data_IF_678488352922
#
_entry.id   IF_678488352922
#
_cell.length_a   1.000
_cell.length_b   1.000
_cell.length_c   1.000
_cell.angle_alpha   90.00
_cell.angle_beta   90.00
_cell.angle_gamma   90.00
#
_symmetry.space_group_name_H-M   'P 1'
#
loop_
_entity.id
_entity.type
_entity.pdbx_description
1 polymer ?
#
# COMPACT_ATOMS: atom_id res chain seq x y z
N UNK A 1 28.38 -14.53 48.83
CA UNK A 1 29.89 -14.44 48.62
C UNK A 1 30.28 -16.29 48.01
N UNK A 2 30.97 -15.69 47.13
CA UNK A 2 31.81 -15.59 46.14
C UNK A 2 31.54 -15.46 44.76
N UNK A 3 32.42 -14.74 43.76
CA UNK A 3 32.95 -14.03 43.64
C UNK A 3 33.63 -13.54 42.05
N UNK A 4 34.14 -12.94 41.33
CA UNK A 4 34.63 -12.73 40.24
C UNK A 4 34.22 -13.11 38.91
N UNK A 5 34.62 -12.28 38.10
CA UNK A 5 35.81 -11.21 37.74
C UNK A 5 35.09 -10.13 36.21
N UNK A 6 35.90 -9.23 36.99
CA UNK A 6 35.56 -8.11 36.19
C UNK A 6 36.94 -8.07 35.12
N UNK A 7 37.01 -7.41 34.14
CA UNK A 7 38.01 -6.22 33.46
C UNK A 7 37.57 -6.19 32.26
N UNK A 8 37.23 -4.44 31.75
CA UNK A 8 38.03 -3.62 31.59
C UNK A 8 38.60 -3.01 30.51
N UNK A 9 38.64 -2.63 29.58
CA UNK A 9 39.55 -1.51 29.38
C UNK A 9 38.68 -0.29 28.25
N UNK A 10 39.27 0.94 28.47
CA UNK A 10 38.32 2.35 27.95
C UNK A 10 39.30 2.66 26.76
N UNK A 11 38.71 3.93 25.70
CA UNK A 11 39.00 4.81 25.36
C UNK A 11 40.62 4.90 24.26
N UNK A 12 40.53 5.95 23.39
CA UNK A 12 41.50 6.48 22.53
C UNK A 12 41.10 6.52 21.11
N UNK A 13 40.42 6.98 20.31
CA UNK A 13 40.33 9.05 20.18
C UNK A 13 41.37 9.16 18.81
N UNK A 14 41.21 9.41 17.64
CA UNK A 14 41.22 10.52 16.92
C UNK A 14 42.56 10.11 15.51
N UNK A 15 42.40 10.36 14.28
CA UNK A 15 43.56 11.10 13.72
C UNK A 15 43.83 10.75 12.28
N UNK A 16 43.36 11.34 11.08
CA UNK A 16 44.07 12.01 10.56
C UNK A 16 45.00 11.44 8.92
N UNK A 17 44.87 11.58 7.86
CA UNK A 17 45.24 11.64 6.95
C UNK A 17 45.79 10.18 5.65
N UNK A 18 45.55 10.54 4.64
CA UNK A 18 45.68 11.49 3.55
C UNK A 18 46.26 10.86 2.28
N UNK A 19 46.18 11.01 1.39
CA UNK A 19 46.55 11.37 -0.20
C UNK A 19 45.15 10.89 -1.33
N UNK A 20 44.49 11.46 -1.84
CA UNK A 20 44.79 12.47 -3.30
C UNK A 20 44.80 12.20 -4.35
N UNK A 21 44.19 12.28 -5.69
CA UNK A 21 44.15 12.82 -6.81
C UNK A 21 43.05 13.26 -7.06
N UNK A 22 42.20 14.38 -7.08
CA UNK A 22 42.39 15.35 -8.25
C UNK A 22 42.13 15.18 -9.75
N UNK A 23 41.42 15.76 -10.04
CA UNK A 23 40.89 16.51 -11.45
C UNK A 23 40.05 17.65 -11.42
N UNK A 24 40.60 18.80 -11.22
CA UNK A 24 39.66 20.43 -11.61
C UNK A 24 38.58 20.36 -12.76
N UNK A 25 37.92 20.70 -12.28
CA UNK A 25 37.49 22.49 -13.28
C UNK A 25 36.15 23.21 -12.29
N UNK A 26 36.21 24.95 -12.49
CA UNK A 26 35.68 25.47 -11.98
C UNK A 26 34.37 26.19 -12.83
N UNK A 27 33.37 26.42 -12.61
CA UNK A 27 32.45 27.37 -12.87
C UNK A 27 32.92 28.66 -13.59
N UNK A 28 32.40 29.12 -14.87
CA UNK A 28 32.58 30.83 -15.29
C UNK A 28 31.53 30.85 -16.54
N UNK A 29 30.60 31.42 -16.55
CA UNK A 29 29.98 32.36 -17.28
C UNK A 29 29.78 32.38 -19.11
N UNK A 30 28.71 32.23 -19.23
CA UNK A 30 28.17 32.75 -20.65
C UNK A 30 28.10 31.80 -22.04
N UNK A 31 27.41 31.51 -22.90
CA UNK A 31 27.00 32.52 -24.00
C UNK A 31 26.07 33.51 -24.58
N UNK A 32 26.64 34.47 -25.12
CA UNK A 32 25.82 35.13 -26.62
C UNK A 32 25.01 34.49 -27.06
N UNK A 33 23.74 35.17 -27.68
CA UNK A 33 23.44 36.52 -28.21
C UNK A 33 22.12 36.38 -28.72
N UNK A 34 20.99 37.51 -29.01
CA UNK A 34 20.86 38.04 -30.34
C UNK A 34 19.74 39.06 -30.24
N UNK A 35 20.23 40.20 -31.34
CA UNK A 35 19.77 41.49 -30.95
C UNK A 35 18.38 41.23 -32.24
N UNK A 36 17.79 42.73 -32.09
CA UNK A 36 17.28 43.63 -33.33
C UNK A 36 16.10 44.51 -32.52
N UNK A 37 16.11 45.59 -32.52
CA UNK A 37 15.77 46.68 -33.48
C UNK A 37 15.81 48.06 -32.98
N UNK A 38 16.37 48.68 -33.52
CA UNK A 38 16.60 50.29 -33.64
C UNK A 38 15.07 51.32 -33.29
N UNK A 39 14.80 52.32 -32.69
CA UNK A 39 15.70 53.59 -33.58
C UNK A 39 15.17 55.06 -32.09
N UNK A 40 15.70 55.55 -32.24
CA UNK A 40 15.66 57.34 -31.84
C UNK A 40 14.16 57.84 -31.41
N UNK A 41 14.24 59.12 -31.31
CA UNK A 41 14.81 60.30 -31.42
C UNK A 41 14.91 61.42 -30.03
N UNK A 42 15.63 62.34 -30.09
CA UNK A 42 15.94 63.75 -29.71
C UNK A 42 14.49 64.43 -29.01
N UNK A 43 14.91 65.11 -27.87
CA UNK A 43 13.43 66.01 -27.50
C UNK A 43 14.57 67.56 -28.08
N UNK A 44 13.44 68.25 -28.13
CA UNK A 44 13.61 69.91 -29.24
C UNK A 44 13.48 70.80 -28.11
N UNK A 45 13.95 72.14 -28.10
CA UNK A 45 13.48 72.90 -27.41
C UNK A 45 12.21 73.64 -27.67
N UNK A 46 11.88 75.10 -26.90
CA UNK A 46 10.93 76.08 -27.17
C UNK A 46 8.98 75.96 -27.39
N UNK A 47 8.38 76.73 -26.15
CA UNK A 47 8.55 77.40 -25.51
C UNK A 47 7.03 78.26 -24.98
N UNK A 48 7.53 78.98 -24.14
CA UNK A 48 5.81 79.88 -23.82
C UNK A 48 4.94 79.59 -23.27
N UNK A 49 4.52 80.44 -22.68
CA UNK A 49 4.31 81.49 -21.36
C UNK A 49 3.58 81.83 -20.52
N UNK A 50 4.02 82.61 -19.55
CA UNK A 50 3.10 83.60 -17.95
C UNK A 50 3.42 82.95 -16.34
N UNK A 51 4.24 83.52 -15.86
CA UNK A 51 4.23 85.04 -15.32
C UNK A 51 4.00 84.60 -14.26
N UNK A 52 4.49 84.99 -12.74
CA UNK A 52 4.71 86.60 -12.55
C UNK A 52 5.32 86.47 -11.19
N UNK A 53 6.52 87.58 -11.52
CA UNK A 53 7.33 88.69 -10.31
C UNK A 53 7.73 88.25 -8.84
N UNK A 54 8.96 88.70 -9.03
CA UNK A 54 9.28 89.72 -7.89
C UNK A 54 10.48 89.96 -7.53
N UNK A 55 11.76 90.22 -7.91
CA UNK A 55 12.21 91.87 -7.73
C UNK A 55 13.53 91.66 -6.29
N UNK A 56 14.44 91.67 -6.82
CA UNK A 56 15.38 92.96 -6.35
C UNK A 56 16.96 92.79 -6.65
N UNK A 57 17.19 94.07 -7.43
CA UNK A 57 18.41 94.54 -7.05
C UNK A 57 20.39 94.15 -6.77
N UNK A 58 20.27 93.66 -8.25
CA UNK A 58 21.70 94.71 -8.45
C UNK A 58 22.91 94.69 -7.66
N UNK A 59 24.11 94.13 -7.80
CA UNK A 59 25.58 95.35 -8.48
C UNK A 59 26.08 94.27 -8.72
N UNK A 60 26.59 94.78 -9.89
CA UNK A 60 27.82 94.24 -11.27
C UNK A 60 29.15 94.88 -10.40
N UNK A 61 30.32 94.10 -10.55
CA UNK A 61 31.81 94.06 -10.76
C UNK A 61 32.03 92.98 -11.78
N UNK A 62 33.25 93.75 -12.56
CA UNK A 62 33.82 92.52 -13.68
C UNK A 62 34.67 91.81 -13.23
N UNK A 63 35.66 90.45 -14.05
CA UNK A 63 36.35 89.68 -13.63
C UNK A 63 37.38 90.74 -13.46
N UNK A 64 38.42 90.21 -12.12
CA UNK A 64 39.86 90.81 -12.12
C UNK A 64 40.10 89.59 -11.96
N UNK A 65 40.90 89.40 -13.14
CA UNK A 65 42.22 88.45 -13.14
C UNK A 65 42.92 88.55 -11.23
N UNK A 66 43.10 87.10 -10.97
CA UNK A 66 44.47 87.57 -9.80
C UNK A 66 45.68 87.65 -10.12
N UNK A 67 45.58 89.14 -9.72
CA UNK A 67 46.73 90.07 -9.98
C UNK A 67 47.77 89.38 -9.12
N UNK A 68 48.84 89.11 -9.52
CA UNK A 68 49.88 88.29 -8.55
C UNK A 68 49.99 88.96 -6.90
N UNK A 69 50.12 88.10 -5.95
CA UNK A 69 51.23 88.35 -4.77
C UNK A 69 51.12 89.68 -4.70
N UNK A 70 50.29 89.83 -3.57
CA UNK A 70 50.14 91.31 -2.48
C UNK A 70 51.19 91.28 -1.25
N UNK A 71 52.21 91.61 -2.22
CA UNK A 71 53.33 91.98 -1.36
C UNK A 71 53.88 93.51 -1.82
N UNK A 72 53.30 94.05 -0.94
CA UNK A 72 53.37 95.62 -1.01
C UNK A 72 54.48 95.89 -0.01
N UNK A 73 55.78 96.67 -1.04
CA UNK A 73 57.40 96.58 -0.22
C UNK A 73 57.56 97.59 0.63
N UNK A 74 56.54 98.50 0.41
CA UNK A 74 56.55 99.65 1.24
C UNK A 74 56.14 99.83 3.04
N UNK A 75 54.98 98.41 2.79
CA UNK A 75 54.62 98.42 3.85
C UNK A 75 55.73 97.34 5.04
N UNK A 76 56.31 96.93 3.95
CA UNK A 76 57.38 95.76 4.36
C UNK A 76 58.81 96.86 5.06
N UNK A 77 59.01 98.03 4.19
CA UNK A 77 60.30 99.01 4.53
C UNK A 77 59.96 99.84 5.68
N UNK A 78 58.44 100.52 6.06
CA UNK A 78 57.93 100.71 6.87
C UNK A 78 58.34 99.67 8.21
N UNK A 79 57.65 98.44 8.59
CA UNK A 79 57.73 97.84 9.45
C UNK A 79 59.18 97.10 9.78
N UNK A 80 60.04 97.09 8.69
CA UNK A 80 61.37 96.90 9.06
C UNK A 80 62.50 97.96 9.50
N UNK A 81 62.03 99.53 9.30
CA UNK A 81 62.20 100.55 10.23
C UNK A 81 61.98 100.66 11.42
N UNK A 82 60.69 100.54 11.90
CA UNK A 82 59.44 100.16 12.79
C UNK A 82 60.82 99.06 14.13
N UNK A 83 60.82 97.87 13.26
CA UNK A 83 61.15 96.86 14.15
C UNK A 83 62.83 97.22 14.32
N UNK A 84 63.28 97.86 13.74
CA UNK A 84 64.87 98.36 14.13
C UNK A 84 64.84 99.28 15.07
N UNK A 85 63.60 100.06 15.30
CA UNK A 85 63.88 101.39 16.45
C UNK A 85 63.09 100.63 17.72
N UNK A 86 62.15 99.15 17.26
CA UNK A 86 62.03 98.64 18.45
C UNK A 86 62.53 97.59 19.09
N UNK A 87 63.63 97.51 17.99
CA UNK A 87 64.67 96.18 18.96
C UNK A 87 65.69 97.12 19.89
N UNK A 88 66.02 98.64 19.23
CA UNK A 88 66.99 99.18 20.35
C UNK A 88 66.49 99.71 21.63
N UNK A 89 64.71 99.61 22.07
CA UNK A 89 64.32 100.02 23.33
C UNK A 89 64.85 98.66 24.12
N UNK A 90 64.95 99.62 26.18
CA UNK A 90 65.31 98.40 26.66
C UNK A 90 63.98 97.49 27.35
N UNK A 91 63.21 97.34 26.48
CA UNK A 91 61.74 96.47 26.54
C UNK A 91 61.39 95.41 25.68
N UNK A 92 62.28 95.57 24.31
CA UNK A 92 61.15 94.85 23.16
C UNK A 92 62.02 93.72 23.81
N UNK A 93 62.57 92.86 24.74
CA UNK A 93 62.51 91.26 23.92
C UNK A 93 60.77 90.75 25.21
N UNK A 94 60.77 91.80 26.34
CA UNK A 94 59.14 91.34 26.90
C UNK A 94 58.01 91.98 25.89
N UNK A 95 58.06 92.71 25.59
CA UNK A 95 57.06 92.99 24.62
C UNK A 95 56.66 92.16 22.90
N UNK A 96 57.98 91.89 22.67
CA UNK A 96 58.39 90.33 21.62
C UNK A 96 57.60 88.91 21.92
N UNK A 97 57.91 89.28 23.37
CA UNK A 97 56.96 88.15 23.88
C UNK A 97 55.32 87.88 24.37
N UNK A 98 54.86 88.89 24.49
CA UNK A 98 53.53 89.48 24.60
C UNK A 98 53.18 89.25 23.11
N UNK A 99 53.78 89.55 22.37
CA UNK A 99 52.96 90.08 20.96
C UNK A 99 53.21 88.49 20.23
N UNK A 100 53.77 87.59 20.56
CA UNK A 100 54.23 85.85 20.34
C UNK A 100 52.85 85.33 21.23
N UNK A 101 52.69 85.68 22.32
CA UNK A 101 51.76 85.02 22.68
C UNK A 101 50.42 85.36 22.12
N UNK A 102 49.73 86.66 22.09
CA UNK A 102 48.71 86.84 21.33
C UNK A 102 48.39 86.36 19.81
N UNK A 103 49.66 86.25 19.50
CA UNK A 103 49.65 85.69 17.75
C UNK A 103 49.38 83.99 18.01
N UNK A 104 49.97 83.54 18.98
CA UNK A 104 50.10 82.49 19.58
C UNK A 104 48.43 81.88 19.82
N UNK A 105 47.61 83.06 20.70
CA UNK A 105 46.32 82.89 20.92
C UNK A 105 45.23 82.79 19.51
N UNK A 106 45.62 84.19 18.41
CA UNK A 106 44.94 84.38 17.83
C UNK A 106 45.32 83.31 16.41
N UNK A 107 46.10 82.30 16.15
CA UNK A 107 45.97 81.46 15.55
C UNK A 107 45.30 80.10 16.29
N UNK A 108 45.75 80.25 17.20
CA UNK A 108 44.86 78.87 18.36
C UNK A 108 42.80 79.41 17.95
N UNK A 109 42.70 80.48 17.80
CA UNK A 109 41.27 80.52 17.94
C UNK A 109 41.02 80.58 16.32
N UNK A 110 41.80 80.68 14.85
CA UNK A 110 41.28 80.54 14.06
C UNK A 110 41.27 78.91 13.93
N UNK A 111 41.66 78.62 14.30
CA UNK A 111 42.24 77.06 14.30
C UNK A 111 41.02 76.50 15.08
N UNK A 112 40.14 76.73 15.97
CA UNK A 112 39.21 76.25 16.76
C UNK A 112 38.27 76.45 15.81
N UNK A 113 38.40 77.90 15.45
CA UNK A 113 37.12 78.07 13.71
C UNK A 113 37.29 77.27 12.79
N UNK A 114 38.11 76.83 12.20
CA UNK A 114 38.23 75.87 11.21
C UNK A 114 37.75 74.88 11.95
N UNK A 115 38.02 73.69 12.76
CA UNK A 115 37.55 72.91 13.53
C UNK A 115 35.83 72.83 13.52
N UNK A 116 35.68 74.04 13.98
CA UNK A 116 34.08 74.24 14.42
C UNK A 116 33.46 73.97 12.85
N UNK A 117 33.65 74.77 11.78
CA UNK A 117 33.49 74.20 10.61
C UNK A 117 33.40 73.48 9.58
N UNK A 118 34.07 72.15 10.10
CA UNK A 118 34.49 71.38 9.40
C UNK A 118 33.55 70.20 10.59
N UNK A 119 33.73 70.29 11.45
CA UNK A 119 32.07 69.80 12.06
C UNK A 119 31.00 69.98 12.24
N UNK A 120 30.84 71.30 11.65
CA UNK A 120 29.34 71.36 11.08
C UNK A 120 29.19 70.56 9.68
N UNK A 121 29.99 70.78 8.51
CA UNK A 121 30.23 70.57 7.46
C UNK A 121 30.14 68.98 7.61
N UNK A 122 30.78 68.08 8.82
CA UNK A 122 30.33 66.69 8.73
C UNK A 122 29.06 66.14 9.28
N UNK A 123 28.26 67.22 9.94
CA UNK A 123 26.90 67.14 10.71
C UNK A 123 25.88 66.84 9.15
N UNK A 124 26.07 68.12 8.49
CA UNK A 124 25.20 68.23 7.43
C UNK A 124 25.36 67.18 6.53
N UNK A 125 26.39 67.14 6.43
CA UNK A 125 26.95 65.22 5.21
C UNK A 125 26.21 64.20 5.98
N UNK A 126 26.21 64.03 7.27
CA UNK A 126 25.59 62.70 7.64
C UNK A 126 24.31 62.71 7.88
N UNK A 127 23.78 63.85 7.64
CA UNK A 127 22.24 64.33 7.63
C UNK A 127 21.97 63.99 6.44
N UNK A 128 22.32 64.30 5.28
CA UNK A 128 22.67 64.06 4.41
C UNK A 128 22.16 62.93 3.65
N UNK A 129 23.06 62.01 4.22
CA UNK A 129 23.39 60.76 3.91
C UNK A 129 21.78 59.89 4.81
N UNK A 130 21.86 60.12 6.06
CA UNK A 130 20.76 59.83 6.92
C UNK A 130 19.28 60.02 5.67
N UNK A 131 18.74 60.79 5.26
CA UNK A 131 18.12 61.21 4.67
C UNK A 131 17.94 60.49 3.61
N UNK A 132 18.71 60.36 2.23
CA UNK A 132 18.97 59.70 1.44
C UNK A 132 18.78 57.97 1.32
N UNK A 133 19.12 57.41 2.86
CA UNK A 133 18.74 55.92 3.20
C UNK A 133 17.65 55.95 3.87
N UNK A 134 16.85 57.18 4.66
CA UNK A 134 15.42 56.78 5.04
C UNK A 134 14.41 56.95 3.50
N UNK A 135 14.92 57.92 2.68
CA UNK A 135 14.00 58.04 1.22
C UNK A 135 14.18 56.10 0.65
N UNK A 136 15.46 55.66 0.25
CA UNK A 136 15.58 54.75 0.03
C UNK A 136 14.83 53.66 0.75
N UNK A 137 14.72 52.84 2.08
CA UNK A 137 14.32 52.51 3.08
C UNK A 137 13.07 52.23 2.58
N UNK A 138 12.21 53.55 2.45
CA UNK A 138 10.37 53.80 2.46
C UNK A 138 10.40 53.31 0.70
N UNK A 139 11.26 53.70 -0.38
CA UNK A 139 11.18 53.50 -1.34
C UNK A 139 11.02 51.47 -1.24
N UNK A 140 12.61 51.09 -1.28
CA UNK A 140 12.19 49.35 -1.24
C UNK A 140 11.03 48.67 -0.36
N UNK A 141 10.39 49.54 0.51
CA UNK A 141 9.44 49.15 1.39
C UNK A 141 8.15 49.16 0.59
N UNK A 142 8.01 50.36 -0.12
CA UNK A 142 6.94 50.12 -1.17
C UNK A 142 6.71 49.14 -2.00
N UNK A 143 8.08 49.52 -2.65
CA UNK A 143 8.03 48.41 -3.54
C UNK A 143 8.00 46.76 -3.23
N UNK A 144 8.16 46.37 -2.00
CA UNK A 144 8.10 45.21 -1.50
C UNK A 144 6.73 44.99 -1.02
N UNK A 145 5.83 45.93 -0.53
CA UNK A 145 4.68 46.34 -0.43
C UNK A 145 3.61 45.64 -1.91
N UNK A 146 3.89 46.47 -3.32
CA UNK A 146 3.19 46.17 -4.14
C UNK A 146 3.50 44.81 -5.26
N UNK A 147 4.76 44.20 -4.86
CA UNK A 147 5.01 42.77 -5.34
C UNK A 147 4.56 42.11 -4.52
N UNK A 148 4.32 42.35 -3.14
CA UNK A 148 3.76 41.17 -2.43
C UNK A 148 2.01 41.27 -2.71
N UNK A 149 1.58 42.33 -3.17
CA UNK A 149 0.12 42.42 -3.46
C UNK A 149 -0.07 41.79 -4.92
N UNK A 150 1.02 42.04 -5.76
CA UNK A 150 1.27 41.12 -7.05
C UNK A 150 1.49 39.69 -6.90
N UNK A 151 1.58 38.89 -5.98
CA UNK A 151 2.14 38.14 -5.85
C UNK A 151 0.88 37.35 -5.36
N UNK A 152 0.32 38.06 -4.07
CA UNK A 152 -0.84 37.30 -3.83
C UNK A 152 -1.99 37.22 -4.87
N UNK A 153 -2.29 38.44 -5.91
CA UNK A 153 -3.45 38.05 -6.94
C UNK A 153 -2.84 36.88 -7.92
N UNK A 154 -1.61 37.10 -8.29
CA UNK A 154 -1.05 35.28 -9.00
C UNK A 154 -1.64 34.60 -8.78
N UNK A 155 -1.26 33.92 -6.59
CA UNK A 155 -1.57 33.05 -6.03
C UNK A 155 -2.90 33.06 -6.27
N UNK A 156 -3.88 33.75 -6.09
CA UNK A 156 -5.41 33.07 -5.90
C UNK A 156 -5.79 33.64 -7.78
N UNK A 157 -5.61 33.76 -8.86
CA UNK A 157 -5.87 33.77 -10.11
C UNK A 157 -5.44 32.29 -10.44
N UNK A 158 -4.00 31.67 -10.25
CA UNK A 158 -3.63 30.32 -10.18
C UNK A 158 -4.49 29.43 -8.91
N UNK A 159 -4.95 29.48 -7.96
CA UNK A 159 -5.24 28.92 -7.16
C UNK A 159 -7.38 28.39 -7.73
N UNK A 160 -7.81 29.35 -8.58
CA UNK A 160 -8.80 29.60 -9.39
C UNK A 160 -8.74 28.91 -10.81
N UNK A 161 -7.90 28.71 -11.43
CA UNK A 161 -7.69 27.94 -12.58
C UNK A 161 -7.13 26.47 -12.51
N UNK A 162 -6.73 26.21 -10.52
CA UNK A 162 -6.11 24.78 -10.64
C UNK A 162 -7.53 24.40 -10.16
N UNK A 163 -8.53 25.44 -9.10
CA UNK A 163 -10.23 24.30 -9.07
C UNK A 163 -11.01 23.92 -10.25
N UNK A 164 -10.76 25.11 -11.24
CA UNK A 164 -11.48 24.79 -12.26
C UNK A 164 -11.09 23.47 -13.20
N UNK A 165 -9.34 23.43 -13.39
CA UNK A 165 -8.69 22.15 -14.13
C UNK A 165 -9.36 21.10 -13.36
N UNK A 166 -9.83 20.74 -11.31
CA UNK A 166 -10.11 19.57 -10.94
C UNK A 166 -11.41 19.74 -11.33
N UNK A 167 -11.90 20.20 -11.65
CA UNK A 167 -13.67 20.28 -11.84
C UNK A 167 -13.95 19.73 -13.26
N UNK A 168 -13.09 20.36 -14.20
CA UNK A 168 -13.41 20.02 -15.20
C UNK A 168 -12.71 18.26 -15.46
N UNK A 169 -11.70 17.94 -14.68
CA UNK A 169 -11.14 16.22 -14.61
C UNK A 169 -12.04 15.76 -13.68
N UNK A 170 -13.17 15.78 -13.05
CA UNK A 170 -13.92 15.72 -11.99
C UNK A 170 -15.14 14.82 -13.21
N UNK A 171 -15.55 15.82 -13.90
CA UNK A 171 -16.74 16.07 -14.61
C UNK A 171 -15.92 15.10 -15.85
N UNK A 172 -15.30 15.06 -16.56
CA UNK A 172 -14.74 13.74 -17.40
C UNK A 172 -15.10 12.74 -17.16
N UNK A 173 -13.98 12.40 -15.98
CA UNK A 173 -13.61 11.44 -15.20
C UNK A 173 -15.69 10.71 -14.93
N UNK A 174 -16.52 11.39 -14.42
CA UNK A 174 -17.87 10.81 -14.37
C UNK A 174 -18.28 10.32 -15.52
N UNK A 175 -18.22 11.14 -16.45
CA UNK A 175 -18.79 10.61 -18.11
C UNK A 175 -18.15 9.86 -18.41
N UNK A 176 -16.86 9.19 -18.03
CA UNK A 176 -15.99 7.81 -18.65
C UNK A 176 -16.83 7.05 -18.03
N UNK A 177 -16.88 6.89 -16.34
CA UNK A 177 -17.41 5.79 -15.81
C UNK A 177 -19.13 5.46 -16.16
N UNK A 178 -19.91 6.59 -16.55
CA UNK A 178 -21.20 6.64 -17.03
C UNK A 178 -20.98 6.14 -18.73
N UNK A 179 -19.96 6.07 -18.95
CA UNK A 179 -20.03 5.42 -20.65
C UNK A 179 -19.54 4.32 -20.37
N UNK A 180 -19.07 3.52 -19.64
CA UNK A 180 -18.72 2.13 -19.31
C UNK A 180 -20.04 2.02 -18.53
N UNK A 181 -19.93 2.45 -17.81
CA UNK A 181 -21.69 1.68 -17.19
C UNK A 181 -22.98 1.14 -18.40
N UNK A 182 -23.00 2.44 -19.24
CA UNK A 182 -24.09 2.37 -20.24
C UNK A 182 -23.38 1.41 -21.03
N UNK A 183 -22.40 1.09 -21.57
CA UNK A 183 -21.68 -0.09 -22.53
C UNK A 183 -21.72 -1.69 -21.72
N UNK A 184 -21.69 -1.84 -20.41
CA UNK A 184 -21.97 -2.54 -19.84
C UNK A 184 -23.37 -3.38 -19.72
N UNK A 185 -24.32 -2.70 -19.17
CA UNK A 185 -25.52 -2.64 -19.26
C UNK A 185 -26.17 -2.96 -20.57
N UNK A 186 -25.73 -2.51 -22.32
CA UNK A 186 -25.74 -3.02 -23.28
C UNK A 186 -25.15 -4.35 -23.47
N UNK A 187 -24.17 -4.82 -22.64
CA UNK A 187 -23.28 -6.05 -23.26
C UNK A 187 -24.29 -7.08 -22.05
N UNK A 188 -24.54 -6.76 -21.24
CA UNK A 188 -25.71 -7.78 -20.34
C UNK A 188 -26.64 -7.46 -21.37
N UNK A 189 -27.75 -6.81 -21.27
CA UNK A 189 -29.16 -7.24 -22.36
C UNK A 189 -28.58 -7.65 -23.54
N UNK A 190 -27.52 -7.37 -24.15
CA UNK A 190 -27.29 -8.11 -25.32
C UNK A 190 -26.63 -9.73 -24.95
N UNK A 191 -26.46 -10.09 -23.65
CA UNK A 191 -26.05 -11.63 -22.80
C UNK A 191 -27.42 -12.22 -22.73
N UNK A 192 -28.49 -11.58 -22.17
CA UNK A 192 -29.33 -11.90 -21.86
C UNK A 192 -30.17 -12.46 -23.06
N UNK A 193 -30.28 -11.85 -23.79
CA UNK A 193 -30.87 -12.01 -25.00
C UNK A 193 -30.53 -12.90 -26.26
N UNK A 194 -28.99 -13.20 -25.57
CA UNK A 194 -28.62 -14.23 -26.35
C UNK A 194 -29.11 -15.51 -25.44
N UNK A 195 -28.90 -15.71 -24.63
CA UNK A 195 -29.13 -16.55 -23.50
C UNK A 195 -30.57 -17.26 -23.40
N UNK A 196 -31.65 -16.21 -23.56
CA UNK A 196 -33.05 -16.33 -24.10
C UNK A 196 -33.30 -16.66 -25.33
N UNK A 197 -32.26 -16.47 -26.58
CA UNK A 197 -32.67 -17.36 -27.87
C UNK A 197 -31.65 -18.92 -27.46
N UNK A 198 -30.59 -18.81 -27.14
CA UNK A 198 -30.18 -20.53 -26.99
C UNK A 198 -31.11 -21.19 -26.00
N UNK A 199 -32.03 -20.92 -25.05
CA UNK A 199 -32.60 -21.62 -24.13
C UNK A 199 -33.88 -21.86 -25.02
N UNK A 200 -34.48 -21.19 -25.83
CA UNK A 200 -35.18 -21.36 -26.35
C UNK A 200 -35.05 -22.18 -27.73
N UNK A 201 -33.55 -22.10 -28.38
CA UNK A 201 -33.34 -22.90 -29.32
C UNK A 201 -33.36 -24.83 -28.32
N UNK A 202 -32.66 -24.73 -27.24
CA UNK A 202 -32.49 -25.68 -26.33
C UNK A 202 -33.44 -26.98 -26.59
N UNK A 203 -34.95 -25.80 -25.56
CA UNK A 203 -36.34 -26.82 -25.73
C UNK A 203 -36.79 -26.60 -26.75
N UNK A 204 -36.49 -26.46 -27.95
CA UNK A 204 -37.04 -27.10 -29.17
C UNK A 204 -36.44 -28.39 -29.69
N UNK A 205 -34.75 -28.44 -29.25
CA UNK A 205 -34.44 -29.56 -29.82
C UNK A 205 -34.59 -30.45 -28.93
N UNK A 206 -34.81 -30.58 -27.44
CA UNK A 206 -34.69 -31.74 -26.41
C UNK A 206 -36.74 -31.89 -26.38
N UNK A 207 -37.64 -31.14 -27.22
CA UNK A 207 -38.64 -31.65 -27.98
C UNK A 207 -38.87 -32.32 -28.45
N UNK A 208 -38.02 -32.61 -29.82
CA UNK A 208 -37.82 -33.07 -30.91
C UNK A 208 -37.16 -34.28 -30.50
N UNK A 209 -36.07 -34.06 -29.87
CA UNK A 209 -35.57 -35.49 -29.21
C UNK A 209 -36.42 -36.29 -28.42
N UNK A 210 -37.32 -35.75 -27.18
CA UNK A 210 -38.20 -36.52 -26.73
C UNK A 210 -39.55 -37.18 -28.03
N UNK A 211 -39.76 -36.40 -28.92
CA UNK A 211 -40.81 -37.33 -29.85
C UNK A 211 -40.02 -38.18 -30.27
N UNK A 212 -38.47 -38.02 -31.14
CA UNK A 212 -38.00 -39.22 -31.55
C UNK A 212 -37.87 -40.54 -30.83
N UNK A 213 -37.69 -40.04 -29.51
CA UNK A 213 -37.43 -40.76 -28.20
C UNK A 213 -38.44 -42.18 -27.96
N UNK A 214 -39.71 -41.16 -27.95
CA UNK A 214 -40.85 -41.99 -28.19
C UNK A 214 -41.15 -43.31 -29.18
N UNK A 215 -40.97 -42.18 -30.24
CA UNK A 215 -40.97 -43.32 -31.97
C UNK A 215 -40.27 -44.03 -32.20
N UNK A 216 -38.80 -44.22 -31.17
CA UNK A 216 -37.62 -45.17 -31.07
C UNK A 216 -38.15 -46.22 -29.91
N UNK A 217 -38.89 -45.99 -28.87
CA UNK A 217 -39.40 -46.55 -28.05
C UNK A 217 -40.64 -47.76 -28.30
N UNK A 218 -41.61 -47.17 -29.34
CA UNK A 218 -41.90 -47.79 -29.74
C UNK A 218 -42.33 -48.62 -30.72
N UNK A 219 -41.04 -48.12 -31.97
CA UNK A 219 -40.73 -49.59 -32.69
C UNK A 219 -40.15 -50.54 -31.71
N UNK A 220 -38.97 -49.89 -30.92
CA UNK A 220 -38.30 -51.17 -30.30
C UNK A 220 -38.99 -52.09 -29.49
N UNK A 221 -40.20 -51.39 -28.81
CA UNK A 221 -41.21 -52.52 -28.05
C UNK A 221 -42.00 -53.28 -28.86
N UNK A 222 -42.66 -52.74 -30.09
CA UNK A 222 -43.30 -53.96 -31.14
C UNK A 222 -42.21 -54.96 -31.40
N UNK A 223 -40.84 -54.75 -32.04
CA UNK A 223 -39.75 -55.20 -32.38
C UNK A 223 -39.70 -56.43 -31.07
N UNK A 224 -39.87 -56.08 -30.19
CA UNK A 224 -39.01 -57.06 -28.39
C UNK A 224 -40.22 -57.33 -28.56
N UNK A 225 -41.71 -57.31 -28.78
CA UNK A 225 -42.90 -58.26 -28.27
C UNK A 225 -42.83 -59.27 -29.37
N UNK A 226 -42.69 -59.15 -30.60
CA UNK A 226 -42.61 -59.97 -32.01
C UNK A 226 -41.55 -61.48 -31.41
N UNK A 227 -40.53 -60.37 -31.11
CA UNK A 227 -39.26 -61.32 -31.13
C UNK A 227 -39.87 -62.45 -29.89
N UNK A 228 -40.22 -61.48 -28.36
CA UNK A 228 -40.51 -62.59 -27.48
C UNK A 228 -41.88 -63.53 -27.26
N UNK A 229 -42.73 -62.94 -28.65
CA UNK A 229 -44.16 -63.84 -28.81
C UNK A 229 -43.18 -65.47 -29.88
N UNK A 230 -42.25 -64.99 -30.47
CA UNK A 230 -41.64 -66.47 -31.56
C UNK A 230 -40.36 -67.26 -30.13
N UNK A 231 -40.09 -66.37 -29.74
CA UNK A 231 -39.09 -67.60 -28.12
C UNK A 231 -39.79 -68.17 -27.10
N UNK A 232 -41.26 -67.57 -27.23
CA UNK A 232 -42.04 -68.47 -25.87
C UNK A 232 -42.61 -69.62 -27.27
N UNK A 233 -43.14 -69.50 -28.06
CA UNK A 233 -43.57 -70.56 -28.96
C UNK A 233 -42.21 -71.89 -29.06
N UNK A 234 -40.93 -71.33 -29.12
CA UNK A 234 -40.10 -72.48 -29.27
C UNK A 234 -39.60 -72.99 -27.82
N UNK A 235 -40.08 -72.38 -26.90
CA UNK A 235 -39.76 -72.25 -25.32
C UNK A 235 -40.50 -73.81 -24.68
N UNK A 236 -42.00 -73.34 -24.94
CA UNK A 236 -43.25 -74.09 -24.27
C UNK A 236 -42.66 -75.80 -23.94
N UNK A 237 -42.50 -76.21 -25.63
CA UNK A 237 -42.52 -77.21 -25.80
C UNK A 237 -41.09 -78.59 -25.17
N UNK A 238 -40.10 -77.66 -24.94
CA UNK A 238 -39.05 -77.96 -24.20
C UNK A 238 -39.36 -77.73 -22.30
N UNK A 239 -40.09 -76.60 -21.74
CA UNK A 239 -40.11 -76.87 -20.42
C UNK A 239 -40.90 -77.61 -20.13
N UNK A 240 -41.81 -77.89 -20.60
CA UNK A 240 -42.97 -78.60 -20.22
C UNK A 240 -42.25 -80.23 -19.57
N UNK A 241 -41.16 -80.26 -20.08
CA UNK A 241 -40.27 -82.00 -19.89
C UNK A 241 -40.25 -82.21 -18.78
N UNK A 242 -39.20 -81.18 -18.79
CA UNK A 242 -38.62 -80.17 -17.34
C UNK A 242 -39.13 -79.97 -16.30
N UNK A 243 -39.94 -79.40 -16.12
CA UNK A 243 -40.93 -79.29 -15.04
C UNK A 243 -41.46 -80.59 -14.30
N UNK A 244 -41.55 -81.43 -14.88
CA UNK A 244 -42.29 -82.84 -14.33
C UNK A 244 -41.11 -83.53 -13.61
N UNK A 245 -40.30 -83.14 -13.87
CA UNK A 245 -39.08 -84.08 -12.84
C UNK A 245 -38.65 -83.42 -11.46
N UNK A 246 -38.49 -81.63 -12.10
CA UNK A 246 -38.09 -80.90 -10.51
C UNK A 246 -39.25 -80.98 -9.76
N UNK A 247 -40.60 -81.08 -10.04
CA UNK A 247 -41.87 -80.60 -9.50
C UNK A 247 -41.57 -82.20 -7.76
N UNK A 248 -41.23 -82.86 -8.33
CA UNK A 248 -40.98 -84.44 -7.51
C UNK A 248 -39.80 -84.04 -6.14
N UNK A 249 -38.82 -83.48 -7.04
CA UNK A 249 -37.10 -83.20 -5.70
C UNK A 249 -37.46 -82.06 -4.93
N UNK A 250 -38.29 -81.12 -5.42
CA UNK A 250 -37.90 -79.63 -4.21
C UNK A 250 -38.93 -79.91 -3.75
N UNK A 251 -40.73 -80.68 -3.39
CA UNK A 251 -41.35 -80.82 -2.29
C UNK A 251 -40.71 -81.07 -1.27
N UNK A 252 -40.23 -82.03 -0.84
CA UNK A 252 -39.62 -82.49 0.24
C UNK A 252 -38.53 -81.60 1.08
N UNK A 253 -38.10 -80.82 0.17
CA UNK A 253 -36.50 -79.90 0.67
C UNK A 253 -37.35 -78.37 0.98
N UNK A 254 -38.31 -78.20 1.00
CA UNK A 254 -39.49 -77.05 1.42
C UNK A 254 -40.48 -77.47 2.55
N UNK A 255 -40.84 -78.11 2.13
CA UNK A 255 -41.47 -78.38 3.60
C UNK A 255 -40.69 -78.81 4.49
N UNK A 256 -39.77 -79.90 4.70
CA UNK A 256 -38.80 -79.73 5.96
C UNK A 256 -38.54 -77.80 6.27
N UNK A 257 -37.98 -77.02 5.13
CA UNK A 257 -37.31 -76.26 5.95
C UNK A 257 -38.42 -75.04 6.72
N UNK A 258 -39.92 -75.19 5.90
CA UNK A 258 -41.10 -74.63 6.26
C UNK A 258 -41.10 -74.57 7.85
N UNK A 259 -41.46 -75.91 8.00
CA UNK A 259 -41.84 -76.54 9.07
C UNK A 259 -41.12 -75.95 10.38
N UNK A 260 -39.69 -76.38 10.28
CA UNK A 260 -38.83 -76.30 11.25
C UNK A 260 -38.31 -74.13 11.63
N UNK A 261 -38.94 -73.67 10.62
CA UNK A 261 -38.37 -72.29 10.57
C UNK A 261 -40.30 -71.46 11.34
N UNK A 262 -41.00 -71.83 11.22
CA UNK A 262 -42.17 -72.04 11.82
C UNK A 262 -42.68 -72.21 12.91
N UNK A 263 -41.95 -73.45 13.46
CA UNK A 263 -42.29 -73.77 14.67
C UNK A 263 -42.30 -72.93 15.67
N UNK A 264 -40.24 -72.35 15.24
CA UNK A 264 -39.89 -71.37 16.36
C UNK A 264 -40.21 -70.07 16.11
N UNK A 265 -40.82 -69.47 14.90
CA UNK A 265 -41.11 -68.25 14.98
C UNK A 265 -43.06 -68.07 15.44
N UNK A 266 -43.91 -69.46 15.31
CA UNK A 266 -45.28 -69.65 16.09
C UNK A 266 -44.75 -69.61 17.84
N UNK A 267 -43.81 -70.12 18.27
CA UNK A 267 -44.11 -70.29 19.55
C UNK A 267 -43.22 -69.19 20.46
N UNK A 268 -42.36 -67.88 19.52
CA UNK A 268 -42.19 -66.55 20.11
C UNK A 268 -43.14 -65.49 19.73
N UNK A 269 -44.02 -65.96 18.66
CA UNK A 269 -45.28 -64.79 18.49
C UNK A 269 -46.18 -65.22 19.23
N UNK A 270 -47.07 -66.43 19.69
CA UNK A 270 -47.52 -66.48 20.86
C UNK A 270 -46.90 -66.23 22.10
N UNK A 271 -46.00 -66.31 22.59
CA UNK A 271 -45.36 -65.81 23.94
C UNK A 271 -45.48 -64.59 24.13
N UNK A 272 -44.96 -63.88 22.95
CA UNK A 272 -44.94 -62.44 22.79
C UNK A 272 -46.66 -61.89 22.74
N UNK A 273 -47.92 -62.73 22.22
CA UNK A 273 -48.92 -62.09 22.49
C UNK A 273 -50.06 -62.97 23.14
N UNK A 274 -49.51 -63.33 24.51
CA UNK A 274 -50.16 -63.92 25.64
C UNK A 274 -49.46 -62.77 26.69
N UNK A 275 -48.02 -62.08 26.92
CA UNK A 275 -47.82 -61.55 27.84
C UNK A 275 -47.35 -59.96 27.57
N UNK A 276 -48.20 -59.27 27.76
CA UNK A 276 -48.84 -58.11 27.65
C UNK A 276 -47.53 -56.63 27.90
N UNK A 277 -46.60 -57.65 29.02
CA UNK A 277 -45.46 -56.54 29.14
C UNK A 277 -44.28 -57.19 28.25
N UNK A 278 -44.24 -58.25 27.80
CA UNK A 278 -43.14 -58.99 26.83
C UNK A 278 -43.63 -58.41 25.14
N UNK A 279 -45.03 -58.10 24.97
CA UNK A 279 -45.35 -57.62 23.65
C UNK A 279 -45.21 -56.07 23.47
N UNK A 280 -45.32 -54.92 24.85
CA UNK A 280 -44.87 -53.55 24.98
C UNK A 280 -44.06 -53.90 25.06
N UNK A 281 -42.89 -54.17 25.44
CA UNK A 281 -41.23 -54.20 25.39
C UNK A 281 -41.13 -54.54 23.85
N UNK A 282 -41.34 -55.25 22.82
CA UNK A 282 -41.08 -55.63 21.95
C UNK A 282 -41.11 -54.78 20.71
N UNK A 283 -43.02 -54.12 20.60
CA UNK A 283 -43.00 -53.30 20.38
C UNK A 283 -42.54 -51.69 20.33
N UNK A 284 -41.72 -51.32 21.72
CA UNK A 284 -41.61 -50.33 22.36
C UNK A 284 -40.40 -50.15 21.82
N UNK A 285 -39.59 -51.37 22.11
CA UNK A 285 -38.50 -51.65 21.67
C UNK A 285 -37.98 -51.39 19.96
N UNK A 286 -39.07 -51.88 19.02
CA UNK A 286 -38.90 -51.80 17.70
C UNK A 286 -39.21 -50.42 16.89
N UNK A 287 -40.26 -49.85 17.52
CA UNK A 287 -40.79 -48.12 17.50
C UNK A 287 -39.50 -47.44 17.96
N UNK A 288 -38.79 -47.62 19.24
CA UNK A 288 -37.82 -46.59 19.73
C UNK A 288 -36.67 -47.01 18.67
N UNK A 289 -36.22 -48.14 17.88
CA UNK A 289 -35.43 -48.40 17.09
C UNK A 289 -36.01 -47.58 15.62
N UNK A 290 -37.09 -47.91 15.19
CA UNK A 290 -37.52 -47.20 14.24
C UNK A 290 -37.32 -45.73 14.18
N UNK A 291 -37.95 -45.00 15.32
CA UNK A 291 -37.44 -43.89 15.69
C UNK A 291 -36.19 -43.06 15.79
N UNK A 292 -35.11 -43.70 16.55
CA UNK A 292 -34.16 -44.01 16.83
C UNK A 292 -33.60 -43.98 15.48
N UNK A 293 -33.72 -45.03 14.50
CA UNK A 293 -32.98 -44.39 12.95
C UNK A 293 -33.37 -43.24 11.97
N UNK A 294 -34.95 -43.11 12.50
CA UNK A 294 -35.72 -41.99 11.35
C UNK A 294 -35.21 -40.56 12.03
N UNK A 295 -34.97 -40.34 13.41
CA UNK A 295 -34.46 -39.37 13.92
C UNK A 295 -32.90 -39.23 13.81
N UNK A 296 -32.05 -40.45 13.56
CA UNK A 296 -30.86 -39.89 13.53
C UNK A 296 -30.55 -39.38 11.82
N UNK A 297 -30.81 -40.71 10.92
CA UNK A 297 -30.97 -39.93 9.79
C UNK A 297 -31.59 -38.46 9.18
N UNK A 298 -32.43 -38.39 9.89
CA UNK A 298 -33.20 -37.13 9.58
C UNK A 298 -32.47 -35.76 10.48
N UNK A 299 -31.90 -35.71 11.76
CA UNK A 299 -31.05 -34.92 12.38
C UNK A 299 -29.65 -34.85 11.86
N UNK A 300 -29.14 -35.76 11.15
CA UNK A 300 -27.87 -35.77 10.47
C UNK A 300 -27.94 -35.03 9.39
N UNK A 301 -29.08 -35.42 8.45
CA UNK A 301 -29.46 -34.32 7.34
C UNK A 301 -29.19 -32.67 7.61
N UNK A 302 -29.88 -32.45 8.81
CA UNK A 302 -30.37 -30.80 9.44
C UNK A 302 -28.45 -30.55 9.66
N UNK A 303 -28.46 -31.36 10.67
CA UNK A 303 -26.66 -31.22 11.48
C UNK A 303 -25.81 -31.02 10.43
N UNK A 304 -25.87 -31.84 8.81
CA UNK A 304 -24.25 -31.51 7.73
C UNK A 304 -24.51 -30.49 7.32
N UNK A 305 -25.68 -29.38 7.30
CA UNK A 305 -25.33 -28.37 6.80
C UNK A 305 -25.06 -27.12 7.69
N UNK A 306 -25.17 -27.49 8.70
CA UNK A 306 -25.15 -26.43 10.01
C UNK A 306 -23.40 -26.41 10.51
N UNK A 307 -23.04 -28.13 10.27
CA UNK A 307 -21.32 -28.30 10.43
C UNK A 307 -20.65 -27.67 9.83
N UNK A 308 -21.39 -27.84 8.20
CA UNK A 308 -20.08 -27.61 7.26
C UNK A 308 -20.04 -25.59 7.09
N UNK A 309 -21.11 -25.18 7.60
CA UNK A 309 -20.92 -23.40 7.91
C UNK A 309 -20.19 -23.04 8.85
N UNK A 310 -19.64 -24.13 9.64
CA UNK A 310 -18.78 -24.06 11.12
C UNK A 310 -17.17 -24.22 11.00
N UNK A 311 -17.47 -25.11 9.82
CA UNK A 311 -16.14 -26.23 9.85
C UNK A 311 -15.95 -25.75 8.49
N UNK A 312 -16.74 -25.70 7.57
CA UNK A 312 -15.64 -24.62 5.96
C UNK A 312 -14.35 -24.37 5.59
N UNK A 313 -13.59 -24.58 5.19
CA UNK A 313 -12.86 -24.16 3.93
C UNK A 313 -13.71 -22.79 3.96
N UNK A 314 -12.77 -21.25 4.16
CA UNK A 314 -13.72 -20.49 3.62
C UNK A 314 -13.57 -20.28 2.15
N UNK A 315 -14.34 -19.99 0.71
CA UNK A 315 -14.35 -19.99 -0.62
C UNK A 315 -12.67 -20.01 -0.95
N UNK A 316 -12.52 -18.63 -0.43
CA UNK A 316 -11.33 -17.87 -1.36
C UNK A 316 -9.94 -18.63 -1.14
N UNK A 317 -9.56 -19.71 0.22
CA UNK A 317 -8.90 -20.66 0.15
C UNK A 317 -8.58 -21.75 -0.75
N UNK A 318 -8.00 -21.96 -1.72
CA UNK A 318 -7.59 -23.01 -2.69
C UNK A 318 -6.57 -23.74 -2.09
N UNK A 319 -5.58 -23.90 -1.15
CA UNK A 319 -5.29 -24.92 -0.73
C UNK A 319 -5.52 -24.72 1.25
N UNK A 320 -5.23 -25.53 2.07
CA UNK A 320 -4.66 -25.23 2.81
C UNK A 320 -4.28 -26.43 3.49
N UNK A 321 -3.79 -26.71 4.77
CA UNK A 321 -2.96 -28.12 5.87
C UNK A 321 -4.25 -28.20 6.65
N UNK A 322 -4.88 -26.98 6.81
CA UNK A 322 -6.00 -27.75 7.94
C UNK A 322 -6.98 -28.64 7.45
N UNK A 323 -7.12 -29.32 8.23
CA UNK A 323 -7.96 -30.63 7.27
C UNK A 323 -9.43 -30.72 7.67
N UNK A 324 -10.41 -30.92 6.54
CA UNK A 324 -11.24 -30.77 6.20
C UNK A 324 -12.41 -30.92 6.75
N UNK A 325 -11.97 -31.50 7.89
CA UNK A 325 -12.33 -32.09 9.35
C UNK A 325 -12.07 -31.92 10.22
N UNK A 326 -11.68 -31.46 11.34
CA UNK A 326 -10.99 -31.53 12.51
C UNK A 326 -11.09 -32.60 13.24
N UNK A 327 -11.97 -33.77 13.28
CA UNK A 327 -12.30 -34.95 13.78
C UNK A 327 -11.71 -36.36 13.13
N UNK A 328 -11.03 -35.92 11.83
CA UNK A 328 -10.32 -36.96 10.77
C UNK A 328 -9.39 -37.57 11.82
N UNK A 329 -8.48 -36.86 12.79
CA UNK A 329 -7.29 -37.10 13.35
C UNK A 329 -7.67 -37.84 14.58
N UNK A 330 -9.17 -37.84 15.06
CA UNK A 330 -9.37 -38.64 16.17
C UNK A 330 -9.93 -40.50 15.70
N UNK A 331 -10.36 -39.94 14.32
CA UNK A 331 -10.98 -41.31 13.74
C UNK A 331 -9.53 -42.07 13.66
N UNK A 332 -8.58 -41.80 12.94
CA UNK A 332 -7.46 -42.24 12.76
C UNK A 332 -6.96 -42.65 13.67
N UNK A 333 -6.69 -41.99 15.04
CA UNK A 333 -6.17 -42.41 16.26
C UNK A 333 -6.85 -43.65 16.66
N UNK A 334 -8.07 -43.62 16.55
CA UNK A 334 -9.22 -44.61 17.33
C UNK A 334 -8.87 -46.08 16.32
N UNK A 335 -9.36 -46.03 15.16
CA UNK A 335 -8.50 -46.75 14.17
C UNK A 335 -7.19 -47.73 13.94
N UNK A 336 -6.28 -46.51 14.42
CA UNK A 336 -5.00 -47.06 14.28
C UNK A 336 -4.15 -47.52 15.65
N UNK A 337 -5.54 -47.30 17.00
CA UNK A 337 -5.09 -48.23 17.83
C UNK A 337 -5.89 -49.59 17.90
N UNK A 338 -7.44 -49.69 17.60
CA UNK A 338 -7.87 -50.77 17.18
C UNK A 338 -6.96 -52.19 15.82
N UNK A 339 -5.98 -51.29 14.74
CA UNK A 339 -5.51 -52.00 14.20
C UNK A 339 -4.49 -52.57 14.89
N UNK A 340 -3.50 -51.88 15.80
CA UNK A 340 -2.33 -52.33 16.56
C UNK A 340 -2.91 -53.37 17.54
N UNK A 341 -4.33 -53.43 18.15
CA UNK A 341 -4.11 -54.35 19.10
C UNK A 341 -4.62 -55.78 17.69
N UNK A 342 -4.42 -55.52 16.82
CA UNK A 342 -4.58 -56.65 15.92
C UNK A 342 -3.44 -57.44 15.19
N UNK A 343 -2.36 -56.39 15.70
CA UNK A 343 -1.04 -56.76 14.59
C UNK A 343 -0.05 -57.17 15.85
N UNK A 344 -0.43 -57.80 16.83
CA UNK A 344 0.94 -58.92 18.00
C UNK A 344 0.92 -59.92 17.25
N UNK A 345 1.75 -60.65 16.24
CA UNK A 345 2.12 -61.71 15.36
C UNK A 345 3.08 -61.35 14.58
N UNK A 346 4.55 -61.50 14.53
CA UNK A 346 5.55 -61.48 13.90
C UNK A 346 5.90 -60.13 13.48
N UNK A 347 7.64 -60.01 12.87
CA UNK A 347 8.07 -59.46 12.33
C UNK A 347 8.50 -57.49 12.09
N UNK A 348 9.09 -57.78 13.12
CA UNK A 348 9.97 -56.03 13.04
C UNK A 348 10.52 -55.83 11.41
N UNK A 349 9.51 -55.30 10.85
CA UNK A 349 9.86 -54.40 10.00
C UNK A 349 10.62 -53.02 9.87
N UNK A 350 11.62 -52.24 9.48
CA UNK A 350 12.26 -50.93 9.21
C UNK A 350 10.98 -50.58 8.55
N UNK A 351 9.84 -49.76 8.36
CA UNK A 351 9.09 -48.59 7.71
C UNK A 351 8.41 -47.93 8.05
N UNK A 352 7.86 -46.74 8.57
CA UNK A 352 8.36 -45.95 7.55
C UNK A 352 8.96 -44.58 8.11
N UNK A 353 9.87 -43.95 8.52
CA UNK A 353 10.28 -42.62 8.68
C UNK A 353 9.72 -41.79 7.38
N UNK A 354 8.24 -41.25 7.74
CA UNK A 354 7.50 -40.43 6.54
C UNK A 354 8.66 -39.45 6.13
N UNK A 355 8.95 -40.32 4.63
CA UNK A 355 9.50 -39.87 3.41
C UNK A 355 9.88 -37.70 3.67
N UNK A 356 10.81 -37.25 4.71
CA UNK A 356 11.44 -35.99 4.38
C UNK A 356 11.88 -36.08 2.70
N UNK A 357 11.20 -36.10 1.96
CA UNK A 357 11.84 -35.72 0.68
C UNK A 357 11.29 -34.10 0.24
N UNK A 358 11.81 -32.80 0.65
CA UNK A 358 13.28 -32.72 0.26
C UNK A 358 13.69 -32.44 -1.38
N UNK A 359 12.71 -32.44 -1.93
CA UNK A 359 12.51 -32.67 -3.52
C UNK A 359 12.66 -30.84 -3.62
N UNK A 360 12.93 -30.00 -3.30
CA UNK A 360 12.53 -28.38 -3.61
C UNK A 360 14.51 -28.39 -3.19
N UNK A 361 15.31 -28.43 -4.98
CA UNK A 361 16.67 -28.08 -4.67
C UNK A 361 16.45 -26.12 -4.29
N UNK A 362 16.71 -25.66 -3.47
CA UNK A 362 16.86 -24.24 -3.27
C UNK A 362 18.39 -24.62 -2.98
N UNK A 363 19.06 -23.17 -3.50
CA UNK A 363 20.48 -22.94 -3.53
C UNK A 363 20.66 -22.81 -2.19
N UNK A 364 22.23 -23.23 -1.92
CA UNK A 364 22.47 -23.68 -0.05
C UNK A 364 22.05 -21.99 0.81
N UNK A 365 22.12 -20.64 -0.01
CA UNK A 365 22.28 -19.50 1.17
C UNK A 365 20.75 -19.10 1.41
N UNK A 366 19.92 -19.54 0.09
CA UNK A 366 18.52 -19.40 0.76
C UNK A 366 17.95 -20.38 1.56
N UNK A 367 18.33 -21.76 0.82
CA UNK A 367 17.71 -22.33 2.70
C UNK A 367 18.01 -22.43 4.00
N UNK A 368 19.59 -21.28 4.22
CA UNK A 368 19.92 -21.30 5.25
C UNK A 368 19.31 -20.16 5.52
N UNK A 369 18.48 -18.93 4.59
CA UNK A 369 17.40 -18.29 5.26
C UNK A 369 16.23 -18.63 5.64
N UNK A 370 16.19 -19.48 4.86
CA UNK A 370 14.71 -20.19 5.11
C UNK A 370 14.31 -20.69 6.42
N UNK A 371 15.28 -21.27 6.95
CA UNK A 371 15.43 -21.97 8.23
C UNK A 371 15.45 -21.29 9.03
N UNK A 372 16.36 -20.20 8.98
CA UNK A 372 16.34 -18.90 9.79
C UNK A 372 15.32 -18.34 10.27
N UNK A 373 14.56 -17.77 9.24
CA UNK A 373 12.85 -17.65 9.36
C UNK A 373 11.55 -18.45 9.68
N UNK A 374 11.98 -19.96 9.23
CA UNK A 374 11.40 -20.63 9.94
C UNK A 374 11.66 -20.54 11.47
N UNK A 375 12.70 -20.90 12.31
CA UNK A 375 13.06 -20.82 13.51
C UNK A 375 12.64 -19.64 14.35
N UNK A 376 12.32 -18.22 13.92
CA UNK A 376 12.14 -17.12 14.08
C UNK A 376 10.45 -17.42 14.16
N UNK A 377 10.30 -17.70 13.72
CA UNK A 377 8.70 -17.84 13.68
C UNK A 377 8.14 -18.78 13.91
N UNK A 378 8.86 -20.09 14.15
CA UNK A 378 8.60 -20.85 15.47
C UNK A 378 8.42 -20.76 17.10
N UNK A 379 9.73 -19.44 17.19
CA UNK A 379 9.75 -19.33 18.16
C UNK A 379 8.62 -18.06 18.87
N UNK A 380 8.53 -17.24 17.99
CA UNK A 380 7.72 -16.44 18.22
C UNK A 380 5.97 -16.83 18.66
N UNK A 381 5.39 -17.38 18.05
CA UNK A 381 4.94 -18.42 18.43
C UNK A 381 4.72 -19.39 19.64
N UNK A 382 6.21 -19.41 20.07
CA UNK A 382 6.26 -19.89 21.62
C UNK A 382 5.93 -18.96 22.54
N UNK A 383 6.85 -17.50 22.26
CA UNK A 383 6.57 -16.36 23.13
C UNK A 383 5.52 -15.68 23.00
N UNK A 384 4.16 -16.12 21.92
CA UNK A 384 3.83 -14.90 21.77
C UNK A 384 3.95 -13.42 21.19
N UNK A 385 5.48 -13.52 20.86
CA UNK A 385 5.37 -12.39 19.98
C UNK A 385 4.69 -12.16 18.77
N UNK A 386 4.39 -10.80 18.10
CA UNK A 386 3.72 -10.74 17.00
C UNK A 386 4.59 -10.78 15.67
N UNK A 387 3.79 -11.64 15.10
CA UNK A 387 4.38 -12.03 13.76
C UNK A 387 5.09 -11.09 12.71
N UNK A 388 5.97 -11.77 12.17
CA UNK A 388 6.49 -10.69 10.59
C UNK A 388 5.38 -10.95 9.42
N UNK A 389 5.40 -10.11 8.56
CA UNK A 389 4.72 -10.17 7.31
C UNK A 389 6.09 -10.18 6.34
N UNK A 390 5.73 -11.05 5.30
CA UNK A 390 6.92 -11.39 4.46
C UNK A 390 6.75 -11.20 3.08
N UNK A 391 7.24 -10.45 2.20
CA UNK A 391 6.49 -10.01 0.53
C UNK A 391 8.13 -11.11 -0.04
N UNK A 392 7.63 -11.86 -1.17
CA UNK A 392 8.49 -12.44 -1.74
C UNK A 392 8.23 -11.82 -3.45
N UNK A 393 9.41 -11.08 -3.65
CA UNK A 393 9.42 -10.70 -5.69
C UNK A 393 10.64 -11.93 -6.39
N UNK A 394 10.22 -11.27 -7.42
CA UNK A 394 10.99 -12.09 -8.36
C UNK A 394 10.33 -12.66 -9.85
N UNK A 395 10.86 -12.64 -10.68
CA UNK A 395 10.34 -13.52 -11.81
C UNK A 395 9.59 -14.98 -11.72
N UNK A 396 8.26 -14.80 -12.54
CA UNK A 396 7.33 -15.89 -12.45
C UNK A 396 8.51 -17.19 -12.69
N UNK A 397 8.00 -18.33 -11.90
CA UNK A 397 8.45 -19.74 -11.96
C UNK A 397 9.71 -19.99 -10.59
N UNK A 398 9.80 -18.80 -10.37
CA UNK A 398 10.71 -18.82 -9.45
C UNK A 398 11.63 -19.80 -8.38
N UNK A 399 10.21 -20.06 -7.79
CA UNK A 399 9.57 -21.06 -6.78
C UNK A 399 9.04 -19.92 -5.27
N UNK A 400 8.96 -18.85 -5.81
CA UNK A 400 8.29 -18.22 -4.18
C UNK A 400 6.86 -18.65 -3.48
N UNK A 401 6.35 -19.24 -4.33
CA UNK A 401 5.14 -19.86 -3.81
C UNK A 401 5.26 -21.59 -2.60
N UNK A 402 6.49 -22.21 -4.08
CA UNK A 402 6.80 -23.39 -2.68
C UNK A 402 7.95 -23.05 -1.73
N UNK A 403 8.67 -21.93 -1.91
CA UNK A 403 9.22 -21.65 -0.70
C UNK A 403 8.20 -21.05 0.58
N UNK A 404 7.29 -20.66 0.44
CA UNK A 404 6.15 -20.26 1.19
C UNK A 404 5.56 -21.24 2.17
N UNK A 405 5.48 -22.33 1.30
CA UNK A 405 4.70 -23.73 1.58
C UNK A 405 5.83 -24.04 2.45
N UNK A 406 7.23 -24.50 2.16
CA UNK A 406 8.20 -25.00 3.00
C UNK A 406 8.57 -24.27 4.47
N UNK A 407 8.18 -23.09 4.47
CA UNK A 407 8.38 -21.83 5.74
C UNK A 407 7.17 -22.61 6.53
N UNK A 408 5.88 -22.40 5.95
CA UNK A 408 4.89 -23.06 6.97
C UNK A 408 5.09 -24.81 7.46
N UNK A 409 5.69 -25.37 6.77
CA UNK A 409 5.58 -26.57 6.86
C UNK A 409 6.73 -26.70 8.19
N UNK A 410 8.33 -26.41 7.81
CA UNK A 410 9.26 -25.88 8.61
C UNK A 410 9.24 -25.45 10.52
N UNK A 411 8.41 -24.36 10.00
CA UNK A 411 7.69 -23.34 11.14
C UNK A 411 6.04 -24.58 12.03
N UNK A 412 6.38 -25.60 11.61
CA UNK A 412 4.87 -26.37 12.61
C UNK A 412 3.80 -25.66 12.88
N UNK A 413 3.73 -24.33 11.46
CA UNK A 413 2.34 -23.61 11.60
C UNK A 413 1.58 -24.86 10.34
N UNK A 414 0.10 -24.19 10.50
CA UNK A 414 -0.82 -24.50 9.22
C UNK A 414 -0.62 -23.70 8.32
N UNK A 415 -0.66 -23.74 7.05
CA UNK A 415 -1.08 -23.01 5.80
C UNK A 415 -1.89 -22.98 4.75
N UNK A 416 -2.21 -21.96 4.16
CA UNK A 416 -3.75 -21.74 3.38
C UNK A 416 -2.96 -20.72 2.46
N UNK A 417 -3.48 -20.84 0.98
CA UNK A 417 -3.09 -20.36 0.10
C UNK A 417 -4.68 -19.56 -0.36
N UNK A 418 -4.56 -18.44 -0.61
CA UNK A 418 -5.48 -17.55 -1.80
C UNK A 418 -4.64 -16.71 -3.17
N UNK A 419 -5.07 -16.78 -4.10
CA UNK A 419 -4.83 -15.72 -5.31
C UNK A 419 -5.86 -14.75 -5.17
N UNK A 420 -5.16 -13.51 -5.57
CA UNK A 420 -5.37 -12.28 -5.84
C UNK A 420 -6.17 -12.01 -6.78
N UNK A 421 -6.03 -13.08 -7.79
CA UNK A 421 -6.81 -13.09 -8.94
C UNK A 421 -8.17 -13.97 -8.43
N UNK A 422 -8.49 -14.00 -7.77
CA UNK A 422 -10.25 -14.43 -7.07
C UNK A 422 -10.64 -13.63 -6.02
N UNK A 423 -9.81 -12.63 -5.41
CA UNK A 423 -10.56 -11.65 -4.66
C UNK A 423 -10.51 -10.48 -5.12
N UNK A 424 -10.35 -10.34 -6.80
CA UNK A 424 -10.24 -8.95 -7.46
C UNK A 424 -11.93 -8.83 -8.10
N UNK A 425 -12.49 -9.73 -7.99
CA UNK A 425 -13.98 -9.61 -9.60
C UNK A 425 -15.11 -9.99 -7.68
N UNK A 426 -14.62 -10.12 -6.59
CA UNK A 426 -15.82 -10.32 -5.83
C UNK A 426 -15.87 -8.73 -5.19
N UNK A 427 -15.06 -7.26 -5.39
CA UNK A 427 -15.77 -5.91 -5.21
C UNK A 427 -15.74 -5.84 -3.75
N UNK A 428 -16.71 -5.69 -3.39
CA UNK A 428 -17.19 -5.06 -1.81
C UNK A 428 -17.07 -7.21 -0.85
N UNK A 429 -17.69 -7.68 -1.56
CA UNK A 429 -18.22 -8.81 -0.69
C UNK A 429 -16.31 -9.18 -0.60
N UNK A 430 -15.42 -8.91 -0.88
CA UNK A 430 -14.05 -9.16 -0.56
C UNK A 430 -13.91 -9.04 0.57
N UNK A 431 -13.72 -8.19 1.17
CA UNK A 431 -13.60 -7.51 2.67
C UNK A 431 -14.47 -8.46 3.66
N UNK A 432 -15.63 -9.05 3.36
CA UNK A 432 -16.01 -10.21 4.14
C UNK A 432 -15.69 -11.03 3.96
N UNK A 433 -15.06 -11.89 3.00
CA UNK A 433 -14.76 -13.27 2.80
C UNK A 433 -13.34 -13.13 3.33
N UNK A 434 -12.85 -11.88 3.19
CA UNK A 434 -11.25 -12.11 4.17
C UNK A 434 -11.29 -12.09 5.73
N UNK A 435 -12.35 -11.43 6.10
CA UNK A 435 -13.00 -11.37 7.52
C UNK A 435 -13.17 -13.34 7.49
N UNK A 436 -13.73 -13.79 7.16
CA UNK A 436 -14.21 -15.04 7.14
C UNK A 436 -12.72 -15.76 7.78
N UNK A 437 -11.82 -15.49 6.58
CA UNK A 437 -10.18 -16.44 6.50
C UNK A 437 -9.88 -15.98 8.02
N UNK A 438 -9.65 -14.79 8.21
CA UNK A 438 -9.12 -14.06 9.58
C UNK A 438 -9.55 -15.12 10.77
N UNK A 439 -11.15 -15.06 10.64
CA UNK A 439 -11.87 -15.94 11.39
C UNK A 439 -11.39 -17.38 11.56
N UNK A 440 -11.73 -18.14 10.50
CA UNK A 440 -11.08 -19.02 10.18
C UNK A 440 -9.46 -19.45 10.53
N UNK A 441 -8.93 -18.57 10.62
CA UNK A 441 -7.24 -18.63 10.73
C UNK A 441 -7.39 -19.00 12.30
N UNK A 442 -7.86 -17.88 13.36
CA UNK A 442 -7.95 -17.96 14.58
C UNK A 442 -8.35 -19.16 15.02
N UNK A 443 -9.09 -19.63 14.32
CA UNK A 443 -9.58 -21.15 15.01
C UNK A 443 -8.54 -22.49 15.36
N UNK A 444 -7.56 -22.39 14.36
CA UNK A 444 -5.74 -23.13 14.44
C UNK A 444 -5.49 -23.35 15.50
N UNK A 445 -5.34 -24.47 16.16
CA UNK A 445 -4.60 -24.50 17.05
C UNK A 445 -2.86 -24.47 17.12
N UNK A 446 -2.64 -24.92 15.86
CA UNK A 446 -1.12 -24.52 15.38
C UNK A 446 -0.67 -23.21 15.23
N UNK A 447 -2.07 -21.93 14.92
CA UNK A 447 -1.06 -20.79 14.38
C UNK A 447 -1.49 -21.28 12.65
N UNK A 448 -1.92 -20.02 11.70
CA UNK A 448 -2.23 -20.26 10.44
C UNK A 448 -0.62 -19.08 9.53
N UNK A 449 0.00 -20.06 9.13
CA UNK A 449 0.55 -18.74 7.96
C UNK A 449 -0.21 -18.79 6.58
N UNK A 450 -0.99 -17.66 6.54
CA UNK A 450 -1.54 -17.12 5.06
C UNK A 450 -1.02 -16.67 4.11
N UNK A 451 -0.53 -17.44 2.80
CA UNK A 451 0.14 -16.86 1.36
C UNK A 451 -0.96 -16.45 0.61
N UNK A 452 -0.50 -15.05 0.22
CA UNK A 452 -1.39 -14.67 -0.89
C UNK A 452 -0.40 -14.39 -1.78
N UNK A 453 -0.61 -15.61 -3.29
CA UNK A 453 -0.01 -15.04 -4.02
C UNK A 453 -1.28 -14.13 -5.09
N UNK A 454 0.18 -13.40 -5.99
CA UNK A 454 -0.55 -12.28 -6.97
C UNK A 454 -1.15 -11.16 -6.42
N UNK A 455 -0.65 -10.85 -5.48
CA UNK A 455 -0.94 -9.77 -3.98
C UNK A 455 -0.61 -8.68 -5.02
N UNK A 456 -0.13 -8.62 -6.20
CA UNK A 456 -0.28 -7.12 -7.12
C UNK A 456 -1.65 -6.76 -7.43
N UNK A 457 -2.41 -7.82 -7.76
CA UNK A 457 -3.85 -7.74 -8.23
C UNK A 457 -5.13 -6.91 -7.08
N UNK A 458 -4.59 -7.22 -6.05
CA UNK A 458 -4.63 -6.56 -4.61
C UNK A 458 -3.86 -4.89 -3.91
N UNK A 459 -2.84 -5.25 -4.53
CA UNK A 459 -2.23 -3.80 -3.61
C UNK A 459 -2.13 -2.76 -5.31
N UNK A 460 -2.39 -3.16 -6.54
CA UNK A 460 -2.49 -1.77 -7.37
C UNK A 460 -3.35 -0.61 -7.00
N UNK A 461 -2.72 0.26 -7.15
CA UNK A 461 -2.81 1.63 -6.26
C UNK A 461 -4.54 1.94 -6.82
N UNK A 462 -5.08 2.93 -5.81
CA UNK A 462 -6.36 3.11 -6.06
C UNK A 462 -6.68 4.53 -6.53
N UNK A 463 -5.69 4.43 -7.79
CA UNK A 463 -5.93 5.75 -9.02
C UNK A 463 -7.07 5.27 -9.57
N UNK A 464 -7.62 4.70 -10.05
CA UNK A 464 -8.64 4.43 -11.34
C UNK A 464 -10.00 4.05 -10.94
N UNK A 465 -10.45 4.29 -9.17
CA UNK A 465 -11.52 4.46 -8.14
C UNK A 465 -11.72 6.16 -8.12
N UNK A 466 -11.96 7.03 -8.89
CA UNK A 466 -12.38 8.44 -8.65
C UNK A 466 -13.51 8.94 -9.92
#
# INVERSE_FOLDING_TARGET
MPASKLSSCLAVAAAVASLSTASNRAFADAPSRFSFFSSSPQPTSSGNDEAEQTADAQKSREPEEPRGSGFDPEALERAAKALREFNSSRHAREAFDIMRKQEQTRLAELDVEKVHYEAIQSQVDVERQRKLAEEHRNLVQQKAQARAQGLRNEDELARKRLQTDHEAQRRHNTELVKMQEESSIRKEQARRSTEEQIQAQQRLTEKERAEIERETIRVKAMAEAEGRAHEAKLTEDHNRRMLIERINGEREKWLAAINTTFSHIEEGVRSLLTDRNKLVMTVGGATALAAGIYTTREGARVTWGYVNRILGQPSLIRESSIGKFPWSGLLSQAMNKVIRNKTSAGTAGPVEAIKNNGDIILHPSLQRRIQHLAKATANTKIHQAPFRNMLFYGPPGTGKTMVAREIARKSGLDYAMMTGGDVAPLGAQAVTKIHEIFDWAKKSKKGLLLFIDEADAFLCDNQDFI
#
